data_IF_779586739217
#
_entry.id   IF_779586739217
#
_cell.length_a   1.000
_cell.length_b   1.000
_cell.length_c   1.000
_cell.angle_alpha   90.00
_cell.angle_beta   90.00
_cell.angle_gamma   90.00
#
_symmetry.space_group_name_H-M   'P 1'
#
loop_
_entity.id
_entity.type
_entity.pdbx_description
1 polymer ?
#
# COMPACT_ATOMS: atom_id res chain seq x y z
N UNK A 1 -4.28 -13.51 17.97
CA UNK A 1 -3.70 -13.81 17.99
C UNK A 1 -3.64 -14.09 16.24
N UNK A 2 -3.20 -15.73 15.98
CA UNK A 2 -3.66 -15.91 14.74
C UNK A 2 -4.05 -15.58 13.91
N UNK A 3 -5.19 -15.59 14.46
CA UNK A 3 -6.52 -14.94 13.42
C UNK A 3 -6.26 -13.58 12.91
N UNK A 4 -5.57 -12.50 13.64
CA UNK A 4 -5.47 -11.67 13.18
C UNK A 4 -4.30 -11.32 12.93
N UNK A 5 -3.33 -12.42 12.36
CA UNK A 5 -2.08 -12.15 11.34
C UNK A 5 -2.69 -12.92 10.23
N UNK A 6 -3.34 -13.65 10.00
CA UNK A 6 -4.45 -14.16 8.93
C UNK A 6 -5.07 -12.81 7.95
N UNK A 7 -5.11 -11.55 9.13
CA UNK A 7 -6.27 -10.87 8.44
C UNK A 7 -5.27 -9.58 7.95
N UNK A 8 -4.19 -9.39 7.87
CA UNK A 8 -3.32 -8.50 7.75
C UNK A 8 -2.36 -8.70 6.77
N UNK A 9 -2.37 -8.05 5.63
CA UNK A 9 -1.11 -8.08 4.60
C UNK A 9 -0.81 -7.03 4.31
N UNK A 10 0.08 -7.09 3.84
CA UNK A 10 1.24 -5.82 3.19
C UNK A 10 1.77 -6.20 1.65
N UNK A 11 1.19 -4.85 1.15
CA UNK A 11 1.71 -5.00 -0.04
C UNK A 11 2.75 -3.91 -0.62
N UNK A 12 3.06 -3.88 -1.84
CA UNK A 12 4.25 -2.71 -1.69
C UNK A 12 4.05 -2.18 -3.37
N UNK A 13 4.16 -0.79 -3.49
CA UNK A 13 4.15 0.07 -4.29
C UNK A 13 5.56 -0.32 -5.22
N UNK A 14 5.80 0.45 -6.32
CA UNK A 14 6.97 0.45 -7.19
C UNK A 14 8.22 1.07 -6.80
N UNK A 15 7.93 1.80 -5.54
CA UNK A 15 9.12 2.96 -5.51
C UNK A 15 9.92 2.49 -4.78
N UNK A 16 9.50 1.28 -3.84
CA UNK A 16 10.82 0.35 -2.67
C UNK A 16 10.25 -0.62 -2.59
N UNK A 17 10.35 -1.64 -3.28
CA UNK A 17 9.89 -2.92 -3.02
C UNK A 17 10.79 -3.61 -2.01
N UNK A 18 11.74 -3.29 -1.94
CA UNK A 18 13.23 -3.74 -0.87
C UNK A 18 12.33 -3.39 0.55
N UNK A 19 12.35 -1.79 0.60
CA UNK A 19 11.86 -1.34 2.15
C UNK A 19 10.53 -2.42 2.97
N UNK A 20 9.48 -2.22 1.71
CA UNK A 20 8.39 -3.54 1.69
C UNK A 20 8.56 -4.98 2.25
N UNK A 21 10.12 -5.46 1.65
CA UNK A 21 9.83 -6.86 2.31
C UNK A 21 10.79 -6.63 3.56
N UNK A 22 11.52 -5.77 3.44
CA UNK A 22 12.26 -5.85 5.05
C UNK A 22 10.93 -5.19 6.44
N UNK A 23 10.32 -4.62 5.95
CA UNK A 23 9.07 -4.43 6.84
C UNK A 23 8.09 -5.95 7.14
N UNK A 24 7.60 -6.58 5.92
CA UNK A 24 7.07 -7.81 5.76
C UNK A 24 8.31 -8.79 7.13
N UNK A 25 9.28 -8.74 6.69
CA UNK A 25 10.12 -10.03 7.42
C UNK A 25 10.20 -9.20 8.81
N UNK A 26 10.00 -8.22 8.94
CA UNK A 26 10.28 -7.41 10.62
C UNK A 26 8.99 -8.07 11.89
N UNK A 27 7.74 -7.99 10.32
CA UNK A 27 6.83 -8.53 11.17
C UNK A 27 6.13 -10.14 11.20
N UNK A 28 7.37 -10.68 10.35
CA UNK A 28 6.93 -12.28 10.66
C UNK A 28 5.89 -12.87 9.19
N UNK A 29 5.97 -11.86 8.24
CA UNK A 29 5.39 -12.39 7.33
C UNK A 29 5.90 -11.62 6.11
N UNK A 30 5.02 -12.01 4.68
CA UNK A 30 5.93 -11.56 3.17
C UNK A 30 4.77 -10.96 2.67
N UNK A 31 5.74 -10.08 1.61
CA UNK A 31 4.76 -9.02 0.92
C UNK A 31 3.55 -10.06 -0.21
N UNK A 32 2.11 -9.44 -0.49
CA UNK A 32 1.63 -9.79 -1.30
C UNK A 32 2.19 -9.46 -2.27
N UNK A 33 1.03 -10.67 -2.86
CA UNK A 33 1.02 -10.86 -4.73
C UNK A 33 0.21 -9.79 -5.22
N UNK A 34 0.62 -8.98 -6.04
CA UNK A 34 -0.18 -7.68 -6.60
C UNK A 34 1.15 -7.26 -7.51
N UNK A 35 0.64 -7.27 -8.89
CA UNK A 35 1.52 -6.89 -10.16
C UNK A 35 1.43 -5.08 -10.34
N UNK A 36 1.84 -3.90 -10.60
CA UNK A 36 1.31 -2.49 -10.37
C UNK A 36 2.32 -2.71 -12.29
N UNK A 37 1.55 -2.23 -12.87
CA UNK A 37 2.01 -2.43 -14.40
C UNK A 37 1.65 -0.40 -14.78
N UNK A 38 2.66 -0.26 -15.03
CA UNK A 38 2.62 1.19 -15.56
C UNK A 38 2.66 1.20 -17.30
N UNK A 39 1.74 2.06 -18.07
CA UNK A 39 1.69 2.12 -19.37
C UNK A 39 2.37 3.32 -20.22
N UNK A 40 2.74 3.45 -21.18
CA UNK A 40 2.79 4.84 -21.90
C UNK A 40 2.54 5.67 -21.80
N UNK A 41 1.00 5.77 -21.98
CA UNK A 41 0.53 6.31 -21.80
C UNK A 41 0.30 7.18 -20.33
N UNK A 42 0.85 6.79 -19.28
CA UNK A 42 0.71 7.03 -17.95
C UNK A 42 -0.36 6.20 -17.17
N UNK A 43 -0.82 5.52 -17.63
CA UNK A 43 -2.45 4.60 -16.92
C UNK A 43 -1.00 3.66 -16.29
N UNK A 44 -2.05 3.12 -14.80
CA UNK A 44 -1.51 2.43 -13.96
C UNK A 44 -2.39 1.19 -13.70
N UNK A 45 -2.05 0.21 -14.08
CA UNK A 45 -3.05 -0.85 -13.84
C UNK A 45 -2.63 -1.97 -12.59
N UNK A 46 -3.29 -1.96 -11.88
CA UNK A 46 -2.68 -2.97 -10.45
C UNK A 46 -3.72 -4.23 -10.25
N UNK A 47 -2.77 -4.74 -10.01
CA UNK A 47 -3.54 -6.59 -10.48
C UNK A 47 -3.30 -7.11 -9.34
N UNK A 48 -4.57 -7.76 -8.35
CA UNK A 48 -4.24 -8.25 -6.80
C UNK A 48 -4.62 -9.63 -7.40
N UNK A 49 -3.36 -10.70 -7.15
CA UNK A 49 -3.48 -12.26 -7.45
C UNK A 49 -3.60 -13.21 -5.85
N UNK A 50 -4.47 -12.35 -5.13
CA UNK A 50 -4.87 -13.60 -3.91
C UNK A 50 -5.69 -12.43 -3.35
N UNK A 51 -6.29 -12.88 -2.47
CA UNK A 51 -7.85 -12.59 -1.67
C UNK A 51 -7.61 -11.82 -1.01
N UNK A 52 -8.29 -10.59 -0.66
CA UNK A 52 -7.98 -9.25 0.48
C UNK A 52 -9.11 -8.88 1.15
N UNK A 53 -10.25 -9.82 0.82
CA UNK A 53 -11.52 -9.71 0.94
C UNK A 53 -11.45 -10.02 2.50
N UNK A 54 -12.10 -8.77 3.42
CA UNK A 54 -11.88 -8.80 5.00
C UNK A 54 -10.41 -8.57 5.72
N UNK A 55 -9.33 -8.12 4.59
CA UNK A 55 -8.44 -8.05 5.30
C UNK A 55 -8.06 -6.93 5.34
N UNK A 56 -7.33 -6.78 6.38
CA UNK A 56 -6.59 -5.05 6.59
C UNK A 56 -5.22 -5.27 5.85
N UNK A 57 -5.04 -4.17 5.10
CA UNK A 57 -4.37 -4.13 3.91
C UNK A 57 -3.14 -2.52 4.44
N UNK A 58 -1.95 -3.09 4.08
CA UNK A 58 -1.00 -1.99 4.41
C UNK A 58 0.12 -1.94 3.25
N UNK A 59 -0.32 -0.97 2.76
CA UNK A 59 0.66 -0.45 1.31
C UNK A 59 1.74 0.16 1.74
N UNK A 60 2.95 0.02 0.93
CA UNK A 60 4.20 0.43 1.54
C UNK A 60 4.76 1.80 0.36
N UNK A 61 4.46 2.25 0.19
CA UNK A 61 5.13 3.12 -1.35
C UNK A 61 5.58 4.80 -0.24
N UNK A 62 6.46 4.57 -0.49
CA UNK A 62 7.36 6.17 -0.35
C UNK A 62 7.26 7.28 -1.66
N UNK A 63 6.80 7.90 -0.91
CA UNK A 63 6.47 9.02 -1.93
C UNK A 63 7.21 10.49 -2.74
N UNK A 64 8.72 9.74 -2.24
CA UNK A 64 9.64 10.89 -2.51
C UNK A 64 10.63 10.65 -3.50
N UNK A 65 11.65 11.44 -3.82
CA UNK A 65 12.20 10.81 -5.18
C UNK A 65 11.76 11.83 -5.89
N UNK A 66 12.51 11.50 -7.22
CA UNK A 66 11.93 12.04 -8.89
C UNK A 66 10.61 12.23 -9.09
N UNK A 67 9.90 11.24 -8.59
CA UNK A 67 8.89 10.54 -9.75
C UNK A 67 7.83 10.79 -8.33
N UNK A 68 7.61 11.46 -7.02
CA UNK A 68 6.94 11.66 -6.49
C UNK A 68 5.67 11.97 -7.06
N UNK A 69 4.87 12.56 -7.89
CA UNK A 69 3.40 12.53 -8.62
C UNK A 69 3.36 11.15 -8.78
N UNK A 70 4.09 10.83 -9.60
CA UNK A 70 3.85 8.83 -10.04
C UNK A 70 3.49 7.88 -8.73
N UNK A 71 4.68 8.64 -7.83
CA UNK A 71 4.43 7.55 -6.72
C UNK A 71 3.47 7.56 -6.16
N UNK A 72 3.11 8.89 -5.82
CA UNK A 72 1.43 8.94 -4.91
C UNK A 72 0.26 8.57 -5.99
N UNK A 73 0.68 8.58 -7.41
CA UNK A 73 -0.73 8.60 -7.93
C UNK A 73 -0.80 6.78 -7.73
N UNK A 74 0.45 6.04 -8.17
CA UNK A 74 0.51 4.49 -8.07
C UNK A 74 -0.50 4.09 -6.60
N UNK A 75 -0.10 4.78 -5.41
CA UNK A 75 -0.12 4.42 -4.43
C UNK A 75 -2.07 4.79 -4.02
N UNK A 76 -2.40 5.95 -4.60
CA UNK A 76 -4.02 6.35 -4.23
C UNK A 76 -4.43 5.24 -5.28
N UNK A 77 -4.12 4.63 -6.80
CA UNK A 77 -4.66 3.53 -7.49
C UNK A 77 -4.64 2.22 -6.97
N UNK A 78 -3.51 2.34 -6.31
CA UNK A 78 -3.53 0.23 -5.55
C UNK A 78 -4.66 0.62 -4.26
N UNK A 79 -5.04 1.83 -3.58
CA UNK A 79 -5.86 2.18 -2.28
C UNK A 79 -7.06 1.92 -3.14
N UNK A 80 -7.55 1.86 -4.36
CA UNK A 80 -8.90 1.82 -4.96
C UNK A 80 -8.80 0.41 -5.29
N UNK A 81 -7.82 -0.18 -5.70
CA UNK A 81 -8.47 -1.67 -6.39
C UNK A 81 -8.26 -2.56 -5.10
N UNK A 82 -7.47 -2.26 -4.03
CA UNK A 82 -8.02 -2.47 -2.87
C UNK A 82 -9.31 -2.56 -2.42
N UNK A 83 -9.88 -1.30 -1.96
CA UNK A 83 -11.32 -0.90 -2.21
C UNK A 83 -11.87 -1.91 -2.38
N UNK A 84 -12.37 -1.93 -4.13
CA UNK A 84 -13.17 -2.55 -4.48
C UNK A 84 -12.89 -4.10 -4.71
N UNK A 85 -11.31 -4.76 -3.97
CA UNK A 85 -11.24 -5.88 -3.76
C UNK A 85 -12.27 -6.69 -2.37
N UNK A 86 -12.83 -5.69 -1.66
CA UNK A 86 -13.25 -5.62 -0.33
C UNK A 86 -12.60 -5.61 0.37
N UNK A 87 -11.48 -5.15 1.08
CA UNK A 87 -10.27 -5.22 1.95
C UNK A 87 -11.26 -4.25 2.84
N UNK A 88 -10.94 -4.85 4.30
CA UNK A 88 -11.51 -4.23 5.14
C UNK A 88 -10.98 -3.08 5.38
N UNK A 89 -9.98 -2.74 5.92
CA UNK A 89 -9.30 -1.36 6.43
C UNK A 89 -7.87 -1.55 5.32
N UNK A 90 -7.27 -0.16 4.88
CA UNK A 90 -6.37 -0.07 4.03
C UNK A 90 -5.69 1.30 4.92
N UNK A 91 -4.41 1.27 4.63
CA UNK A 91 -3.46 1.95 5.34
C UNK A 91 -2.27 2.10 4.98
N UNK A 92 -1.87 3.42 4.42
CA UNK A 92 -0.83 3.63 3.33
C UNK A 92 0.50 3.93 4.37
N UNK A 93 1.32 3.28 4.19
CA UNK A 93 2.98 3.34 5.14
C UNK A 93 3.83 4.43 4.13
N UNK A 94 3.98 5.09 4.64
CA UNK A 94 4.72 6.46 3.57
C UNK A 94 5.81 6.60 4.07
N UNK A 95 6.78 6.22 3.88
CA UNK A 95 8.61 6.59 4.45
C UNK A 95 8.61 7.73 3.94
N UNK A 96 9.22 8.78 4.33
CA UNK A 96 9.79 9.73 3.65
C UNK A 96 8.61 9.98 3.06
N UNK A 97 7.58 10.89 3.39
CA UNK A 97 6.31 11.77 2.49
C UNK A 97 6.91 12.93 1.75
N UNK A 98 6.90 12.75 0.32
CA UNK A 98 7.43 13.73 -0.38
C UNK A 98 6.71 14.86 -0.22
N UNK A 99 5.85 15.06 0.35
CA UNK A 99 5.11 16.61 0.53
C UNK A 99 4.71 17.11 1.59
N UNK A 100 5.52 16.07 3.30
CA UNK A 100 5.76 16.63 4.03
C UNK A 100 7.08 17.67 3.61
N UNK A 101 7.36 19.02 4.27
CA UNK A 101 8.11 19.81 4.24
C UNK A 101 9.29 19.48 5.26
N UNK A 102 8.50 19.00 6.26
CA UNK A 102 9.36 18.74 7.79
C UNK A 102 10.70 17.33 7.18
N UNK A 103 11.52 17.81 7.82
CA UNK A 103 12.24 17.28 7.49
C UNK A 103 12.74 16.58 8.37
N UNK A 104 12.02 15.14 8.74
CA UNK A 104 12.45 14.61 9.63
C UNK A 104 12.03 12.97 8.84
N UNK A 105 12.98 12.37 8.95
CA UNK A 105 12.65 11.33 8.56
C UNK A 105 11.73 10.91 8.93
N UNK A 106 10.51 10.94 8.70
CA UNK A 106 9.38 10.22 9.54
C UNK A 106 8.59 9.26 8.41
N UNK A 107 8.15 8.46 9.45
CA UNK A 107 7.08 7.40 9.12
C UNK A 107 5.94 7.82 8.76
N UNK A 108 5.50 7.91 8.05
CA UNK A 108 3.90 8.55 7.99
C UNK A 108 2.46 7.50 7.55
N UNK A 109 1.52 6.77 8.82
CA UNK A 109 0.84 6.18 8.66
C UNK A 109 -0.57 7.00 8.13
N UNK A 110 -1.34 6.84 6.54
CA UNK A 110 -2.19 7.90 6.39
C UNK A 110 -3.36 6.21 6.16
N UNK A 111 -4.80 6.33 7.31
CA UNK A 111 -5.65 5.42 6.97
C UNK A 111 -6.77 5.76 5.55
N UNK A 112 -6.32 5.28 4.97
CA UNK A 112 -7.11 5.42 3.49
C UNK A 112 -8.32 5.38 3.74
N UNK A 113 -8.83 3.73 4.07
CA UNK A 113 -10.46 3.15 4.00
C UNK A 113 -10.62 2.45 5.18
N UNK A 114 -11.73 2.56 5.50
CA UNK A 114 -12.22 1.61 6.04
C UNK A 114 -13.72 1.20 5.75
N UNK A 115 -14.15 0.08 6.23
CA UNK A 115 -15.46 -0.41 6.22
C UNK A 115 -16.57 0.54 5.93
N UNK A 116 -17.57 0.28 5.34
CA UNK A 116 -18.61 1.38 4.99
C UNK A 116 -19.72 0.69 5.78
N UNK A 117 -20.54 1.62 6.80
CA UNK A 117 -21.51 1.30 7.37
C UNK A 117 -22.28 1.11 6.69
N UNK A 118 -23.06 0.11 6.61
CA UNK A 118 -24.35 0.10 5.69
C UNK A 118 -25.64 -0.03 6.94
N UNK A 119 -26.57 0.99 6.65
CA UNK A 119 -27.01 1.28 6.93
C UNK A 119 -28.33 0.68 6.78
#
# INVERSE_FOLDING_TARGET
MLSDENKLRIFSGNANPDLAREIAAYLGTTVGDAVINRFNNGEVQVMINESVRGKDIFIVQPTCGPSVNDNVMELLIMADAFKRASASHITAIIPYYGYARQDRKALSLIHISEPTRQE
#
